data_IF_840826877185
#
_entry.id   IF_840826877185
#
_cell.length_a   1.000
_cell.length_b   1.000
_cell.length_c   1.000
_cell.angle_alpha   90.00
_cell.angle_beta   90.00
_cell.angle_gamma   90.00
#
_symmetry.space_group_name_H-M   'P 1'
#
loop_
_entity.id
_entity.type
_entity.pdbx_description
1 polymer ?
#
# COMPACT_ATOMS: atom_id res chain seq x y z
N UNK A 1 15.09 -15.72 4.98
CA UNK A 1 13.86 -16.66 5.07
C UNK A 1 12.67 -16.27 4.40
N UNK A 2 11.56 -16.86 3.70
CA UNK A 2 10.59 -16.81 2.87
C UNK A 2 9.52 -17.87 3.66
N UNK A 3 9.34 -18.38 4.77
CA UNK A 3 8.51 -19.01 5.50
C UNK A 3 7.18 -17.85 5.82
N UNK A 4 5.88 -18.59 6.41
CA UNK A 4 5.19 -17.89 6.53
C UNK A 4 4.15 -18.25 7.91
N UNK A 5 4.16 -18.01 9.08
CA UNK A 5 3.19 -18.85 9.99
C UNK A 5 2.51 -17.83 10.38
N UNK A 6 1.17 -18.40 11.37
CA UNK A 6 0.14 -17.65 12.01
C UNK A 6 0.06 -18.22 13.20
N UNK A 7 -0.19 -17.53 14.27
CA UNK A 7 -0.58 -17.63 15.51
C UNK A 7 -2.17 -17.17 15.70
N UNK A 8 -2.54 -18.67 15.83
CA UNK A 8 -4.15 -18.74 16.39
C UNK A 8 -4.14 -18.46 17.87
N UNK A 9 -4.64 -17.12 17.73
CA UNK A 9 -4.88 -16.07 18.96
C UNK A 9 -5.91 -16.76 20.35
N UNK A 10 -6.36 -17.08 19.57
CA UNK A 10 -7.60 -18.19 20.58
C UNK A 10 -7.07 -19.35 21.52
N UNK A 11 -6.37 -20.36 20.72
CA UNK A 11 -5.36 -21.65 20.74
C UNK A 11 -4.06 -21.46 21.13
N UNK A 12 -3.83 -20.29 20.81
CA UNK A 12 -2.42 -20.27 21.14
C UNK A 12 -1.07 -21.06 20.48
N UNK A 13 -1.55 -21.61 19.35
CA UNK A 13 -1.11 -22.91 18.53
C UNK A 13 -0.18 -22.29 17.37
N UNK A 14 0.55 -22.07 16.93
CA UNK A 14 1.37 -21.76 15.83
C UNK A 14 1.16 -22.89 14.92
N UNK A 15 0.90 -22.30 13.69
CA UNK A 15 0.65 -22.78 12.49
C UNK A 15 1.53 -22.45 11.20
N UNK A 16 2.35 -23.63 9.84
CA UNK A 16 3.57 -22.80 9.72
C UNK A 16 1.90 -23.14 8.26
N UNK A 17 2.34 -21.76 7.36
CA UNK A 17 1.84 -21.73 6.26
C UNK A 17 2.62 -22.45 4.99
N UNK A 18 1.89 -23.37 3.89
CA UNK A 18 2.56 -24.03 3.15
C UNK A 18 2.10 -23.72 1.89
N UNK A 19 2.34 -22.27 1.44
CA UNK A 19 1.47 -21.77 0.10
C UNK A 19 1.49 -22.42 -1.08
N UNK A 20 0.50 -22.86 -2.04
CA UNK A 20 0.76 -23.48 -3.13
C UNK A 20 1.20 -22.71 -4.10
N UNK A 21 2.16 -23.02 -5.26
CA UNK A 21 2.89 -22.43 -6.57
C UNK A 21 3.76 -21.82 -6.24
N UNK A 22 4.07 -20.03 -6.89
CA UNK A 22 4.88 -18.77 -6.64
C UNK A 22 5.09 -18.12 -5.70
N UNK A 23 5.77 -18.27 -4.69
CA UNK A 23 6.28 -17.81 -3.37
C UNK A 23 6.98 -16.27 -3.45
N UNK A 24 6.66 -15.58 -2.78
CA UNK A 24 8.02 -13.97 -2.69
C UNK A 24 9.36 -14.71 -2.27
N UNK A 25 10.55 -14.39 -2.90
CA UNK A 25 11.69 -14.29 -2.33
C UNK A 25 11.78 -13.92 -1.06
N UNK A 26 12.53 -14.77 -0.44
CA UNK A 26 13.00 -14.38 1.32
C UNK A 26 13.80 -13.16 1.21
N UNK A 27 13.17 -12.20 2.43
CA UNK A 27 13.35 -11.19 2.69
C UNK A 27 13.46 -10.38 4.05
N UNK A 28 13.71 -9.49 4.29
CA UNK A 28 13.44 -9.28 5.88
C UNK A 28 13.25 -7.32 5.55
N UNK A 29 13.08 -6.14 6.85
CA UNK A 29 12.59 -5.31 6.23
C UNK A 29 11.24 -5.14 5.10
N UNK A 30 10.39 -5.62 5.18
CA UNK A 30 9.57 -5.63 4.63
C UNK A 30 8.26 -5.06 5.16
N UNK A 31 7.16 -5.01 4.86
CA UNK A 31 5.81 -4.87 5.07
C UNK A 31 4.73 -5.71 4.91
N UNK A 32 3.90 -6.20 5.63
CA UNK A 32 2.70 -7.09 5.46
C UNK A 32 1.61 -6.54 6.25
N UNK A 33 0.66 -5.98 5.39
CA UNK A 33 -0.55 -5.21 5.36
C UNK A 33 -1.93 -5.84 5.70
N UNK A 34 -3.02 -6.22 6.25
CA UNK A 34 -4.33 -6.26 6.00
C UNK A 34 -5.04 -5.57 5.69
N UNK A 35 -5.24 -5.64 3.89
CA UNK A 35 -6.50 -4.93 3.08
C UNK A 35 -7.44 -5.57 3.06
N UNK A 36 -7.87 -6.80 3.57
CA UNK A 36 -9.37 -7.09 3.68
C UNK A 36 -9.53 -8.72 4.65
N UNK A 37 -10.27 -9.41 4.88
CA UNK A 37 -10.60 -9.92 6.16
C UNK A 37 -9.59 -11.61 5.61
N UNK A 38 -9.36 -11.32 4.05
CA UNK A 38 -9.15 -12.36 3.62
C UNK A 38 -7.53 -12.36 2.61
N UNK A 39 -7.08 -11.19 2.62
CA UNK A 39 -6.11 -10.67 2.03
C UNK A 39 -5.12 -9.76 2.81
N UNK A 40 -3.69 -10.43 2.45
CA UNK A 40 -2.51 -9.75 3.35
C UNK A 40 -1.76 -8.87 2.05
N UNK A 41 -1.57 -7.64 1.86
CA UNK A 41 -0.70 -7.32 0.88
C UNK A 41 1.05 -6.92 1.52
N UNK A 42 1.86 -7.62 0.55
CA UNK A 42 3.40 -7.63 0.99
C UNK A 42 4.33 -6.50 0.32
N UNK A 43 4.88 -5.65 0.42
CA UNK A 43 5.69 -4.81 -0.35
C UNK A 43 7.19 -4.68 -0.02
N UNK A 44 8.20 -4.77 -1.03
CA UNK A 44 9.38 -4.73 -0.58
C UNK A 44 10.09 -5.03 0.04
N UNK A 45 11.15 -4.69 0.89
CA UNK A 45 12.42 -5.61 1.55
C UNK A 45 13.48 -5.66 1.03
N UNK A 46 14.65 -6.47 1.48
CA UNK A 46 15.67 -6.82 1.29
C UNK A 46 15.85 -8.22 1.29
N UNK A 47 16.69 -9.05 0.27
CA UNK A 47 17.19 -10.14 -0.03
C UNK A 47 18.12 -10.81 0.90
N UNK A 48 18.72 -12.03 1.04
CA UNK A 48 19.92 -12.16 1.56
C UNK A 48 20.97 -12.09 0.77
N UNK A 49 20.63 -11.74 -0.57
CA UNK A 49 21.82 -11.48 -1.43
C UNK A 49 22.23 -9.66 -1.80
N UNK A 50 21.72 -9.32 -0.35
CA UNK A 50 21.49 -8.03 -0.70
C UNK A 50 20.85 -6.98 -1.47
N UNK A 51 19.86 -7.81 -1.99
CA UNK A 51 18.72 -7.12 -3.23
C UNK A 51 17.79 -5.72 -2.65
N UNK A 52 17.75 -4.97 -2.78
CA UNK A 52 16.46 -4.38 -2.36
C UNK A 52 15.20 -4.51 -3.18
N UNK A 53 14.37 -4.42 -2.81
CA UNK A 53 12.92 -5.63 -3.18
C UNK A 53 12.05 -3.93 -3.76
N UNK A 54 11.47 -4.17 -5.04
CA UNK A 54 10.41 -2.87 -5.13
C UNK A 54 9.06 -4.00 -6.14
N UNK A 55 9.00 -5.19 -5.66
CA UNK A 55 7.96 -6.21 -5.69
C UNK A 55 6.77 -6.21 -4.81
N UNK A 56 5.78 -6.31 -5.25
CA UNK A 56 4.42 -6.52 -4.66
C UNK A 56 3.44 -7.61 -4.57
N UNK A 57 3.16 -8.21 -3.68
CA UNK A 57 2.40 -9.50 -3.72
C UNK A 57 1.12 -9.39 -2.49
N UNK A 58 -0.04 -9.95 -2.96
CA UNK A 58 -1.41 -10.51 -2.04
C UNK A 58 -1.20 -11.46 -1.45
N UNK A 59 -1.21 -12.17 -0.46
CA UNK A 59 -1.53 -13.60 0.10
C UNK A 59 -3.14 -13.26 0.47
N UNK A 60 -3.69 -14.76 -0.78
CA UNK A 60 -5.10 -14.93 -0.38
C UNK A 60 -5.09 -15.82 0.82
N UNK A 61 -5.99 -15.42 2.04
CA UNK A 61 -5.87 -16.42 3.13
C UNK A 61 -6.73 -17.56 2.90
N UNK A 62 -7.94 -17.76 2.32
CA UNK A 62 -8.40 -18.73 2.02
C UNK A 62 -8.41 -19.62 1.25
N UNK A 63 -7.52 -19.41 0.35
CA UNK A 63 -6.41 -20.27 -0.78
C UNK A 63 -5.48 -20.42 -0.18
N UNK A 64 -4.63 -20.08 0.32
CA UNK A 64 -3.40 -20.11 0.97
C UNK A 64 -2.23 -19.77 -0.35
N UNK A 65 -2.14 -19.42 -1.06
CA UNK A 65 -1.48 -18.73 -2.53
C UNK A 65 -0.95 -17.17 -2.50
N UNK A 66 -0.13 -16.89 -3.14
CA UNK A 66 0.44 -15.72 -3.22
C UNK A 66 -0.06 -15.58 -4.87
N UNK A 67 0.01 -13.98 -5.32
CA UNK A 67 0.09 -13.55 -6.37
C UNK A 67 0.54 -12.00 -6.17
N UNK A 68 1.05 -12.19 -7.05
CA UNK A 68 1.83 -10.79 -7.72
C UNK A 68 1.06 -9.72 -8.51
N UNK A 69 1.55 -8.80 -7.22
CA UNK A 69 0.55 -7.18 -7.56
C UNK A 69 0.94 -6.64 -8.60
N UNK A 70 0.58 -6.15 -9.93
CA UNK A 70 1.49 -5.43 -10.19
C UNK A 70 1.05 -3.87 -9.90
N UNK A 71 2.22 -2.89 -10.58
CA UNK A 71 2.02 -1.38 -10.25
C UNK A 71 3.28 -0.57 -10.48
N UNK A 72 3.23 0.78 -10.52
CA UNK A 72 4.11 1.42 -11.02
C UNK A 72 5.46 2.12 -10.42
N UNK A 73 5.87 1.27 -9.46
CA UNK A 73 6.82 2.04 -8.50
C UNK A 73 7.99 0.73 -8.58
N UNK A 74 8.11 0.01 -9.72
CA UNK A 74 9.19 -1.27 -9.82
C UNK A 74 10.42 -0.51 -9.92
N UNK A 75 10.44 0.74 -10.24
CA UNK A 75 11.66 1.94 -10.09
C UNK A 75 12.44 1.94 -8.95
N UNK A 76 11.29 1.96 -7.83
CA UNK A 76 11.11 2.58 -6.79
C UNK A 76 11.18 1.09 -5.52
N UNK A 77 12.35 0.88 -5.09
CA UNK A 77 12.05 -0.45 -4.10
C UNK A 77 12.81 0.36 -2.60
N UNK A 78 12.00 -0.17 -1.88
CA UNK A 78 12.47 -0.07 -0.07
C UNK A 78 12.06 -1.01 0.62
N UNK A 79 12.60 -0.51 1.49
CA UNK A 79 13.34 -1.28 3.10
C UNK A 79 12.91 -0.72 4.06
N UNK A 80 12.72 -1.33 4.83
CA UNK A 80 12.44 -0.48 6.18
C UNK A 80 11.51 0.77 6.44
N UNK A 81 10.81 0.73 5.28
CA UNK A 81 9.81 1.60 5.02
C UNK A 81 8.60 1.37 6.38
N UNK A 82 7.26 1.60 5.93
CA UNK A 82 6.21 1.73 6.77
C UNK A 82 5.07 1.52 5.86
N UNK A 83 4.29 0.77 5.97
CA UNK A 83 3.08 0.73 5.35
C UNK A 83 1.58 0.89 5.95
N UNK A 84 0.76 1.82 5.68
CA UNK A 84 -0.70 1.70 6.05
C UNK A 84 -2.18 1.22 5.42
N UNK A 85 -2.29 0.15 5.75
CA UNK A 85 -4.20 0.26 5.01
C UNK A 85 -4.87 1.86 5.55
N UNK A 86 -5.91 1.90 3.70
CA UNK A 86 -6.63 2.93 4.13
C UNK A 86 -8.13 2.39 3.84
N UNK A 87 -9.19 3.39 4.40
CA UNK A 87 -10.16 3.24 4.18
C UNK A 87 -10.91 2.77 3.14
N UNK A 88 -10.09 3.41 1.91
CA UNK A 88 -10.57 3.36 0.64
C UNK A 88 -10.21 2.66 -0.47
N UNK A 89 -9.30 1.62 0.44
CA UNK A 89 -8.83 0.11 -0.41
C UNK A 89 -7.42 0.27 -0.91
N UNK A 90 -6.51 0.85 -0.08
CA UNK A 90 -5.18 1.55 -0.52
C UNK A 90 -4.42 1.22 0.60
N UNK A 91 -2.88 0.58 -0.07
CA UNK A 91 -1.80 0.59 0.90
C UNK A 91 -0.76 1.66 1.18
N UNK A 92 -0.76 2.72 1.55
CA UNK A 92 0.05 3.73 1.72
C UNK A 92 1.86 3.20 2.16
N UNK A 93 2.15 3.32 1.36
CA UNK A 93 3.65 3.40 1.69
C UNK A 93 4.74 4.55 2.41
N UNK A 94 5.18 4.94 3.28
CA UNK A 94 5.55 5.66 3.57
C UNK A 94 7.63 5.38 4.29
N UNK A 95 9.01 6.12 3.67
CA UNK A 95 9.74 6.16 4.19
C UNK A 95 10.67 4.76 3.99
N UNK A 96 11.69 4.61 4.27
CA UNK A 96 12.35 3.71 4.24
C UNK A 96 13.93 3.53 3.28
N UNK A 97 14.20 3.07 2.68
CA UNK A 97 15.85 3.14 2.10
C UNK A 97 15.44 2.06 0.68
N UNK A 98 15.93 3.12 -0.63
CA UNK A 98 16.01 2.81 -1.69
C UNK A 98 16.85 1.75 -2.30
N UNK A 99 18.02 1.93 -0.83
CA UNK A 99 19.56 1.08 -1.51
C UNK A 99 19.71 0.02 -0.15
N UNK A 100 20.75 -0.65 -0.65
CA UNK A 100 21.32 -1.54 0.86
C UNK A 100 22.08 -0.29 1.80
N UNK A 101 20.94 -0.41 2.56
CA UNK A 101 21.36 0.65 4.35
C UNK A 101 22.74 0.62 4.71
N UNK A 102 22.81 -1.03 4.73
CA UNK A 102 24.25 -1.60 5.91
C UNK A 102 25.39 -0.79 5.20
N UNK A 103 25.30 -0.44 3.59
CA UNK A 103 26.17 0.43 3.48
C UNK A 103 25.84 2.39 3.53
N UNK A 104 26.47 2.71 4.97
CA UNK A 104 25.43 3.48 5.77
C UNK A 104 25.74 5.03 4.91
N UNK A 105 27.33 5.59 4.09
CA UNK A 105 27.67 6.40 3.35
C UNK A 105 26.60 6.85 1.79
N UNK A 106 26.22 5.58 1.96
CA UNK A 106 25.51 5.82 0.21
C UNK A 106 24.06 5.81 0.30
N UNK A 107 23.57 4.84 1.82
CA UNK A 107 21.99 5.19 2.07
C UNK A 107 20.90 6.01 1.50
N UNK A 108 20.19 5.77 0.46
CA UNK A 108 19.27 6.55 -0.22
C UNK A 108 17.77 6.69 0.66
N UNK A 109 17.82 7.08 1.53
CA UNK A 109 16.94 7.64 2.44
C UNK A 109 15.63 8.29 1.36
N UNK A 110 14.27 7.68 1.98
CA UNK A 110 13.16 8.34 0.77
C UNK A 110 12.27 8.81 1.91
N UNK A 111 11.52 10.09 1.45
CA UNK A 111 10.47 11.01 2.37
C UNK A 111 9.59 10.54 1.54
N UNK A 112 9.20 10.06 0.55
CA UNK A 112 8.30 9.30 -0.90
C UNK A 112 7.09 9.02 -0.26
N UNK A 113 5.85 9.37 -0.80
CA UNK A 113 4.79 8.22 -0.21
C UNK A 113 4.59 7.72 -1.72
N UNK A 114 4.43 5.96 -1.62
CA UNK A 114 3.95 5.60 -2.55
C UNK A 114 2.20 5.24 -2.55
N UNK A 115 1.51 4.81 -3.28
CA UNK A 115 -0.31 4.66 -2.81
C UNK A 115 -0.25 3.37 -3.45
N UNK A 116 -0.65 2.45 -3.30
CA UNK A 116 -1.28 1.27 -4.04
C UNK A 116 -2.56 0.76 -3.72
N UNK A 117 -3.01 0.66 -4.76
CA UNK A 117 -4.82 0.60 -4.88
C UNK A 117 -5.13 -0.64 -4.92
N UNK A 118 -5.41 -1.52 -3.96
CA UNK A 118 -5.28 -3.07 -3.93
C UNK A 118 -6.72 -3.19 -3.70
N UNK A 119 -7.61 -2.33 -3.78
CA UNK A 119 -8.96 -2.36 -4.06
C UNK A 119 -9.39 -1.64 -5.29
N UNK A 120 -10.60 -2.10 -6.31
CA UNK A 120 -11.33 -0.82 -7.04
C UNK A 120 -11.65 0.18 -6.35
N UNK A 121 -11.61 0.98 -6.45
CA UNK A 121 -12.27 2.35 -6.10
C UNK A 121 -13.93 2.54 -5.89
N UNK A 122 -14.18 2.93 -4.86
CA UNK A 122 -16.09 3.05 -4.37
C UNK A 122 -16.82 3.80 -5.22
N UNK A 123 -17.71 3.86 -5.40
CA UNK A 123 -18.64 4.44 -6.68
C UNK A 123 -18.65 6.24 -6.41
N UNK A 124 -18.80 6.61 -4.71
CA UNK A 124 -18.80 7.27 -4.31
C UNK A 124 -17.22 8.58 -4.64
N UNK A 125 -16.23 7.68 -4.25
CA UNK A 125 -14.44 7.83 -4.40
C UNK A 125 -14.32 8.52 -5.86
N UNK A 126 -15.01 7.32 -7.37
CA UNK A 126 -15.36 7.74 -7.92
C UNK A 126 -15.79 9.20 -8.44
N UNK A 127 -16.97 9.18 -8.40
CA UNK A 127 -17.74 10.07 -8.01
C UNK A 127 -17.66 11.36 -8.08
N UNK A 128 -16.81 11.41 -6.40
CA UNK A 128 -16.17 13.15 -6.05
C UNK A 128 -14.81 13.03 -6.70
N UNK A 129 -14.18 12.36 -7.66
CA UNK A 129 -12.88 12.55 -8.48
C UNK A 129 -13.62 13.01 -9.38
N UNK A 130 -14.34 12.60 -10.35
CA UNK A 130 -15.16 13.42 -11.07
C UNK A 130 -16.28 15.09 -10.80
N UNK A 131 -16.64 15.38 -9.94
CA UNK A 131 -16.44 16.13 -9.32
C UNK A 131 -15.21 17.60 -9.41
N UNK A 132 -14.34 16.54 -8.70
CA UNK A 132 -13.53 17.53 -9.37
C UNK A 132 -12.54 17.88 -10.00
N UNK A 133 -12.77 16.91 -11.01
CA UNK A 133 -11.90 16.95 -12.26
C UNK A 133 -13.19 17.86 -12.82
N UNK A 134 -14.26 17.78 -13.03
CA UNK A 134 -15.50 18.79 -13.77
C UNK A 134 -15.64 20.09 -13.12
N UNK A 135 -14.86 20.55 -11.93
CA UNK A 135 -14.90 21.53 -11.33
C UNK A 135 -15.58 22.86 -11.79
N UNK A 136 -15.03 22.99 -12.72
CA UNK A 136 -15.12 24.72 -13.50
C UNK A 136 -17.05 24.44 -14.19
N UNK A 137 -17.35 23.47 -14.41
CA UNK A 137 -18.81 23.21 -14.39
C UNK A 137 -19.94 23.24 -13.24
N UNK A 138 -19.04 22.23 -12.71
CA UNK A 138 -20.02 21.77 -11.68
C UNK A 138 -19.95 22.87 -10.03
N UNK A 139 -19.14 23.95 -9.50
CA UNK A 139 -18.56 24.45 -8.91
C UNK A 139 -20.06 24.97 -8.09
N UNK A 140 -20.88 25.73 -8.97
CA UNK A 140 -21.70 26.22 -9.06
C UNK A 140 -23.26 25.85 -8.23
N UNK A 141 -23.02 24.37 -8.30
CA UNK A 141 -24.54 23.04 -7.91
C UNK A 141 -23.50 23.01 -6.51
N UNK A 142 -22.54 22.98 -6.33
CA UNK A 142 -21.95 22.16 -5.15
C UNK A 142 -22.91 22.74 -3.84
N UNK A 143 -23.18 23.94 -3.72
CA UNK A 143 -24.47 24.13 -2.53
C UNK A 143 -25.51 23.51 -2.26
N UNK A 144 -26.18 22.54 -3.38
CA UNK A 144 -26.91 21.62 -3.62
C UNK A 144 -26.22 19.94 -2.62
N UNK A 145 -24.97 20.17 -2.42
CA UNK A 145 -24.89 18.83 -1.98
C UNK A 145 -24.78 18.26 -0.55
N UNK A 146 -24.97 17.70 -0.14
CA UNK A 146 -25.22 17.35 1.86
C UNK A 146 -23.63 17.76 1.87
N UNK A 147 -23.91 18.33 3.27
CA UNK A 147 -22.85 18.65 3.97
C UNK A 147 -21.61 17.95 4.20
N UNK A 148 -21.94 16.38 4.23
CA UNK A 148 -20.62 15.73 4.58
C UNK A 148 -19.89 15.50 3.05
N UNK A 149 -20.77 15.53 2.11
CA UNK A 149 -20.16 15.44 0.62
C UNK A 149 -19.23 16.75 0.33
N UNK A 150 -19.96 17.92 0.74
CA UNK A 150 -19.55 19.03 0.50
C UNK A 150 -18.23 19.31 1.11
N UNK A 151 -18.59 18.73 2.41
CA UNK A 151 -17.26 18.96 3.26
C UNK A 151 -15.78 18.11 2.56
N UNK A 152 -16.24 17.08 2.07
CA UNK A 152 -15.09 15.33 1.40
C UNK A 152 -15.13 16.10 0.11
N UNK A 153 -15.26 17.34 -0.76
CA UNK A 153 -14.95 18.02 -1.67
C UNK A 153 -14.29 19.12 -1.25
N UNK A 154 -14.28 19.53 -0.22
CA UNK A 154 -13.30 20.65 -0.09
C UNK A 154 -12.29 20.78 1.07
N UNK A 155 -12.44 19.49 1.38
CA UNK A 155 -10.85 18.57 2.10
C UNK A 155 -9.61 18.47 1.04
N UNK A 156 -10.23 17.82 -0.21
CA UNK A 156 -9.81 17.65 -1.41
C UNK A 156 -9.25 18.56 -2.34
N UNK A 157 -10.13 19.42 -1.99
CA UNK A 157 -9.41 20.91 -2.99
C UNK A 157 -8.53 21.11 -2.03
N UNK A 158 -8.14 21.46 -0.95
CA UNK A 158 -7.43 22.35 -0.22
C UNK A 158 -6.27 21.11 -0.19
N UNK A 159 -6.04 19.99 -0.15
CA UNK A 159 -5.47 19.22 -0.22
C UNK A 159 -4.30 19.00 -1.96
N UNK A 160 -4.40 19.84 -2.44
CA UNK A 160 -3.31 20.00 -3.57
C UNK A 160 -2.80 21.29 -3.65
N UNK A 161 -2.51 21.83 -2.68
CA UNK A 161 -1.48 22.94 -2.26
C UNK A 161 -0.17 22.22 -1.53
N UNK A 162 -0.21 21.35 -1.37
CA UNK A 162 0.90 20.83 -0.86
C UNK A 162 2.38 20.10 -1.99
N UNK A 163 2.31 20.75 -3.03
CA UNK A 163 3.47 20.76 -3.87
C UNK A 163 4.67 21.25 -3.40
N UNK A 164 5.62 20.75 -2.70
CA UNK A 164 7.10 21.69 -2.52
C UNK A 164 7.31 22.51 -1.21
N UNK A 165 7.89 21.64 -0.39
CA UNK A 165 9.17 22.42 -0.06
C UNK A 165 10.09 21.10 0.51
#
# INVERSE_FOLDING_TARGET
>A
MNDLHYLDLDAWEWIELIPQGMCPVGRSWHSLTPVSSDHLFLFGGFTTDKQPLSDAWIFCISKNEWIQFNHPYTDRPRLWHTACASDEGEVIVFGGCANNLLVHHRAAHSNEVLIFSVQPKSLVRLSLEAVICFKEMLANSWNCLPKHLLHSVNQRFGSNNTSGS
#
